data_IF_053645837902
#
_entry.id   IF_053645837902
#
_cell.length_a   1.000
_cell.length_b   1.000
_cell.length_c   1.000
_cell.angle_alpha   90.00
_cell.angle_beta   90.00
_cell.angle_gamma   90.00
#
_symmetry.space_group_name_H-M   'P 1'
#
loop_
_entity.id
_entity.type
_entity.pdbx_description
1 polymer ?
#
# COMPACT_ATOMS: atom_id res chain seq x y z
N UNK A 1 3.34 14.56 -15.00
CA UNK A 1 3.41 13.51 -13.85
C UNK A 1 4.40 12.48 -14.21
N UNK A 2 5.50 12.54 -13.50
CA UNK A 2 6.23 11.41 -13.97
C UNK A 2 5.89 10.29 -13.40
N UNK A 3 5.41 9.08 -14.56
CA UNK A 3 5.21 7.94 -14.40
C UNK A 3 6.67 6.93 -13.99
N UNK A 4 6.86 7.08 -12.54
CA UNK A 4 7.89 6.30 -11.95
C UNK A 4 7.37 4.52 -11.96
N UNK A 5 7.92 3.97 -13.35
CA UNK A 5 8.03 2.17 -13.41
C UNK A 5 7.95 1.52 -12.18
N UNK A 6 6.78 1.07 -11.34
CA UNK A 6 7.21 0.58 -10.42
C UNK A 6 8.18 -0.49 -10.70
N UNK A 7 9.18 -0.99 -9.50
CA UNK A 7 10.28 -1.39 -9.22
C UNK A 7 10.06 -3.00 -9.81
N UNK A 8 10.97 -4.04 -9.72
CA UNK A 8 10.61 -5.46 -9.72
C UNK A 8 10.62 -5.56 -8.92
N UNK A 9 9.75 -6.79 -8.58
CA UNK A 9 9.05 -7.01 -7.17
C UNK A 9 10.52 -7.48 -6.18
N UNK A 10 11.09 -7.99 -6.93
CA UNK A 10 12.72 -8.25 -6.40
C UNK A 10 13.28 -7.51 -5.68
N UNK A 11 12.99 -6.29 -6.33
CA UNK A 11 13.74 -4.93 -5.31
C UNK A 11 13.52 -4.45 -4.49
N UNK A 12 12.04 -5.24 -3.77
CA UNK A 12 11.66 -3.95 -2.82
C UNK A 12 12.15 -5.49 -1.47
N UNK A 13 12.41 -4.67 -0.55
CA UNK A 13 12.61 -5.82 1.04
C UNK A 13 11.48 -6.14 1.20
N UNK A 14 11.75 -7.38 1.49
CA UNK A 14 10.65 -8.01 2.20
C UNK A 14 9.44 -7.00 2.89
N UNK A 15 8.27 -7.02 2.75
CA UNK A 15 7.26 -6.18 3.13
C UNK A 15 6.88 -7.45 4.56
N UNK A 16 6.37 -7.03 5.51
CA UNK A 16 5.89 -7.61 6.48
C UNK A 16 4.48 -8.54 5.96
N UNK A 17 4.06 -9.80 5.72
CA UNK A 17 2.83 -10.36 5.32
C UNK A 17 1.76 -9.71 6.01
N UNK A 18 0.88 -9.51 5.90
CA UNK A 18 -0.53 -8.91 6.78
C UNK A 18 -1.13 -9.91 6.05
N UNK A 19 -2.49 -10.17 7.40
CA UNK A 19 -3.70 -10.79 6.74
C UNK A 19 -4.46 -9.49 6.25
N UNK A 20 -5.25 -10.05 4.92
CA UNK A 20 -5.38 -8.75 4.08
C UNK A 20 -6.81 -8.70 5.27
N UNK A 21 -7.82 -7.32 5.70
CA UNK A 21 -8.48 -6.84 6.34
C UNK A 21 -10.21 -7.81 5.96
N UNK A 22 -10.80 -8.72 6.61
CA UNK A 22 -12.17 -9.08 6.14
C UNK A 22 -12.80 -7.63 5.51
N UNK A 23 -13.64 -7.74 4.39
CA UNK A 23 -14.61 -6.94 3.56
C UNK A 23 -15.47 -7.65 3.09
N UNK A 24 -16.44 -7.25 2.86
CA UNK A 24 -17.69 -7.68 1.74
C UNK A 24 -17.36 -7.69 0.69
N UNK A 25 -17.08 -8.59 -0.14
CA UNK A 25 -17.03 -8.29 -1.46
C UNK A 25 -17.97 -7.57 -2.57
N UNK A 26 -16.96 -6.75 -3.06
CA UNK A 26 -17.45 -5.68 -3.92
C UNK A 26 -16.61 -5.54 -5.30
N UNK A 27 -17.11 -5.85 -6.53
CA UNK A 27 -15.83 -5.30 -7.48
C UNK A 27 -15.31 -4.33 -7.44
N UNK A 28 -15.69 -3.46 -6.96
CA UNK A 28 -15.14 -2.00 -7.08
C UNK A 28 -14.35 -1.87 -5.30
N UNK A 29 -14.81 -3.08 -4.61
CA UNK A 29 -13.97 -3.18 -3.40
C UNK A 29 -12.59 -3.15 -2.93
N UNK A 30 -12.22 -3.58 -1.78
CA UNK A 30 -11.09 -3.78 -1.10
C UNK A 30 -11.19 -4.88 -1.16
N UNK A 31 -10.81 -5.88 -2.52
CA UNK A 31 -10.43 -7.19 -2.77
C UNK A 31 -8.90 -7.28 -1.72
N UNK A 32 -8.19 -8.90 -1.01
CA UNK A 32 -7.36 -9.29 -0.74
C UNK A 32 -6.06 -8.41 -1.48
N UNK A 33 -6.00 -9.19 -2.93
CA UNK A 33 -5.36 -8.68 -4.06
C UNK A 33 -5.08 -7.23 -4.08
N UNK A 34 -6.05 -6.20 -3.83
CA UNK A 34 -6.00 -4.38 -3.98
C UNK A 34 -5.52 -4.30 -2.54
N UNK A 35 -5.56 -4.90 -1.42
CA UNK A 35 -5.16 -4.45 -0.41
C UNK A 35 -3.80 -5.00 -0.24
N UNK A 36 -3.30 -6.10 -1.25
CA UNK A 36 -1.60 -6.46 -1.15
C UNK A 36 -0.54 -5.13 -2.19
N UNK A 37 -1.88 -5.17 -2.97
CA UNK A 37 -1.10 -4.39 -4.58
C UNK A 37 -0.96 -3.13 -3.54
N UNK A 38 -1.91 -2.56 -2.78
CA UNK A 38 -1.54 -0.75 -2.04
C UNK A 38 -0.66 -0.54 -1.20
N UNK A 39 -0.29 -1.65 -0.45
CA UNK A 39 0.90 -1.68 0.46
C UNK A 39 2.41 -1.61 -0.42
N UNK A 40 2.62 -2.66 -1.41
CA UNK A 40 3.53 -2.83 -2.10
C UNK A 40 3.34 -0.95 -3.10
N UNK A 41 2.80 -0.56 -3.44
CA UNK A 41 2.08 0.65 -4.34
C UNK A 41 3.26 1.89 -3.29
N UNK A 42 2.50 1.66 -1.67
CA UNK A 42 3.12 2.74 -0.80
C UNK A 42 4.77 2.51 -0.50
N UNK A 43 5.29 1.33 -0.52
CA UNK A 43 6.58 0.89 -0.70
C UNK A 43 7.09 1.64 -1.74
N UNK A 44 6.57 1.05 -3.01
CA UNK A 44 7.52 1.90 -4.34
C UNK A 44 7.39 3.68 -4.17
N UNK A 45 6.72 4.45 -3.71
CA UNK A 45 6.18 5.75 -4.03
C UNK A 45 6.48 6.61 -2.51
N UNK A 46 6.09 6.03 -1.50
CA UNK A 46 6.42 6.48 0.10
C UNK A 46 4.84 7.30 -0.03
N UNK A 47 4.29 7.32 -0.85
CA UNK A 47 2.79 8.56 -0.71
C UNK A 47 1.26 7.68 -0.75
N UNK A 48 0.55 8.03 0.13
CA UNK A 48 -0.80 7.14 -0.07
C UNK A 48 -1.43 7.84 -0.97
N UNK A 49 -1.38 9.01 -1.43
CA UNK A 49 -2.30 9.58 -2.54
C UNK A 49 -2.03 8.49 -4.08
N UNK A 50 -0.50 8.57 -4.20
CA UNK A 50 0.05 8.06 -5.66
C UNK A 50 -0.79 6.33 -5.03
N UNK A 51 -0.33 6.02 -4.01
CA UNK A 51 -0.42 4.33 -4.20
C UNK A 51 -2.09 4.02 -3.76
N UNK A 52 -2.82 5.11 -3.19
CA UNK A 52 -4.03 4.34 -3.88
C UNK A 52 -5.11 4.85 -5.23
N UNK A 53 -3.95 5.80 -6.30
CA UNK A 53 -4.26 6.32 -7.34
C UNK A 53 -4.21 4.65 -8.16
N UNK A 54 -3.34 3.81 -7.83
CA UNK A 54 -2.53 3.28 -8.63
C UNK A 54 -3.47 2.03 -8.36
N UNK A 55 -3.85 1.57 -7.63
CA UNK A 55 -4.93 0.21 -6.90
C UNK A 55 -6.64 1.11 -7.36
N UNK A 56 -6.55 1.88 -8.17
CA UNK A 56 -8.06 2.73 -8.26
C UNK A 56 -8.64 2.89 -6.75
N UNK A 57 -7.83 3.28 -5.96
CA UNK A 57 -9.05 3.35 -4.70
C UNK A 57 -8.84 4.98 -4.18
N UNK A 58 -9.95 5.41 -3.98
CA UNK A 58 -9.81 6.94 -2.92
C UNK A 58 -9.10 6.65 -2.33
N UNK A 59 -7.98 7.37 -1.44
CA UNK A 59 -7.75 8.04 -0.57
C UNK A 59 -8.15 8.32 0.83
N UNK A 60 -9.55 8.42 1.08
CA UNK A 60 -9.86 8.04 2.09
C UNK A 60 -10.54 6.56 2.55
N UNK A 61 -10.63 6.07 1.36
CA UNK A 61 -11.30 4.56 1.58
C UNK A 61 -10.13 3.66 2.49
N UNK A 62 -8.75 4.51 1.56
CA UNK A 62 -7.45 3.99 2.44
C UNK A 62 -7.32 4.09 4.24
N UNK A 63 -7.68 4.97 4.49
CA UNK A 63 -7.54 5.36 6.22
C UNK A 63 -9.26 5.30 6.82
N UNK A 64 -9.81 4.47 5.71
CA UNK A 64 -11.28 3.97 7.06
C UNK A 64 -10.40 2.55 6.80
N UNK A 65 -9.66 1.89 5.42
CA UNK A 65 -9.62 0.36 5.84
C UNK A 65 -8.68 0.03 7.00
N UNK A 66 -7.11 1.28 7.18
CA UNK A 66 -6.76 1.08 8.11
C UNK A 66 -7.16 1.25 9.85
N UNK A 67 -8.55 2.12 10.12
CA UNK A 67 -8.99 1.78 11.21
C UNK A 67 -9.88 0.86 11.41
N UNK A 68 -10.17 -0.01 10.53
CA UNK A 68 -11.59 -1.28 10.32
C UNK A 68 -10.79 -2.27 11.28
N UNK A 69 -11.73 -2.88 12.76
CA UNK A 69 -11.02 -3.86 13.09
C UNK A 69 -10.32 -5.09 11.67
N UNK A 70 -9.57 -5.76 13.04
CA UNK A 70 -8.38 -6.63 12.53
C UNK A 70 -7.83 -5.86 11.41
N UNK A 71 -7.50 -4.97 11.47
CA UNK A 71 -6.57 -4.26 10.73
C UNK A 71 -5.17 -4.56 10.99
N UNK A 72 -4.57 -4.70 11.88
CA UNK A 72 -3.62 -4.64 12.94
C UNK A 72 -2.46 -4.88 12.00
N UNK A 73 -2.34 -6.50 11.43
CA UNK A 73 -1.22 -6.25 10.25
C UNK A 73 -1.31 -5.24 9.28
N UNK A 74 -2.37 -5.49 8.76
CA UNK A 74 -2.50 -4.26 7.80
C UNK A 74 -1.02 -2.67 8.18
N UNK A 75 -1.92 -2.54 9.44
CA UNK A 75 -1.16 -1.25 9.76
C UNK A 75 0.49 -1.70 9.87
N UNK A 76 0.84 -2.55 10.41
CA UNK A 76 2.26 -2.79 10.42
C UNK A 76 2.92 -2.92 8.95
N UNK A 77 2.12 -3.60 8.06
CA UNK A 77 2.55 -3.48 6.91
C UNK A 77 2.53 -2.16 6.51
N UNK A 78 1.74 -1.65 6.27
CA UNK A 78 1.45 0.29 5.92
C UNK A 78 2.74 0.74 6.65
N UNK A 79 3.14 0.76 7.75
CA UNK A 79 4.09 1.54 8.43
C UNK A 79 5.52 1.29 7.96
N UNK A 80 5.71 0.00 7.69
CA UNK A 80 6.72 -0.80 7.05
C UNK A 80 6.97 -0.01 5.50
N UNK A 81 6.00 0.06 4.16
CA UNK A 81 5.94 0.15 3.81
C UNK A 81 6.34 1.74 3.33
N UNK A 82 5.92 2.73 4.25
CA UNK A 82 6.36 4.12 4.32
C UNK A 82 7.66 4.41 4.44
N UNK A 83 7.96 4.15 5.69
CA UNK A 83 9.44 3.63 6.22
C UNK A 83 9.87 3.57 5.16
N UNK A 84 9.79 2.15 4.17
CA UNK A 84 10.58 2.16 2.79
C UNK A 84 10.60 3.16 1.77
N UNK A 85 9.52 3.53 1.55
CA UNK A 85 9.15 4.48 0.65
C UNK A 85 9.69 5.54 0.76
N UNK A 86 9.88 6.52 2.42
CA UNK A 86 10.52 7.05 2.63
C UNK A 86 12.16 7.27 2.42
N UNK A 87 12.49 6.24 3.40
CA UNK A 87 13.78 5.65 2.61
C UNK A 87 14.45 6.11 1.41
N UNK A 88 13.64 5.11 0.57
CA UNK A 88 14.23 5.38 -0.88
C UNK A 88 14.11 6.52 -1.39
N UNK A 89 13.11 7.84 -1.10
CA UNK A 89 13.24 9.15 -1.50
C UNK A 89 14.38 9.85 -1.34
N UNK A 90 15.00 9.41 0.24
CA UNK A 90 16.18 9.93 0.35
C UNK A 90 16.84 9.41 -0.51
N UNK A 91 17.43 8.18 -0.72
CA UNK A 91 18.10 7.74 -1.13
C UNK A 91 18.48 7.86 -2.86
N UNK A 92 17.58 8.60 -3.39
CA UNK A 92 17.40 9.26 -4.81
C UNK A 92 17.45 10.71 -5.16
N UNK A 93 17.69 11.48 -3.97
CA UNK A 93 17.80 13.13 -3.52
C UNK A 93 19.02 13.05 -3.57
#
# INVERSE_FOLDING_TARGET
>A
MQNRTPIAAEARPPLPDFTPVPRKYRHDGWTPERQKAFIAALADTGSVTRAAAMVNMAQVNCYTLRRAPGAESFRRAWEAALDFGVARLKDIA
#
